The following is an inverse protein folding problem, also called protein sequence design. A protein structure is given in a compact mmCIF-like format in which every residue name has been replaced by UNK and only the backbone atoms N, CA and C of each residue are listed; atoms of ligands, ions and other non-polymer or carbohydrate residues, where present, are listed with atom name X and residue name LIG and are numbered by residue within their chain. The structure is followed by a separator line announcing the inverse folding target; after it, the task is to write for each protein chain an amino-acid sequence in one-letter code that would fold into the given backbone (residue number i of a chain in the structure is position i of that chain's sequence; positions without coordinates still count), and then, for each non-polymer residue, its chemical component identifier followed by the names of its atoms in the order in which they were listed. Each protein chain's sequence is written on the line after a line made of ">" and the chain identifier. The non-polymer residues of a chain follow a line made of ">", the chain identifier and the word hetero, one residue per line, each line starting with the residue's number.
data_IF_837364040654
#
_entry.id   IF_837364040654
#
_cell.length_a   1.000
_cell.length_b   1.000
_cell.length_c   1.000
_cell.angle_alpha   90.00
_cell.angle_beta   90.00
_cell.angle_gamma   90.00
#
_symmetry.space_group_name_H-M   'P 1'
#
loop_
_entity.id
_entity.type
_entity.pdbx_description
1 polymer ?
#
# COMPACT_ATOMS: atom_id res chain seq x y z
N UNK A 1 0.90 -29.05 10.93
CA UNK A 1 -0.41 -28.66 11.51
C UNK A 1 -1.14 -26.98 11.43
N UNK A 2 -0.86 -26.33 12.08
CA UNK A 2 -1.38 -24.68 11.96
C UNK A 2 -1.85 -24.04 10.45
N UNK A 3 -1.28 -24.54 9.96
CA UNK A 3 -1.84 -23.78 8.23
C UNK A 3 -3.51 -24.02 8.30
N UNK A 4 -3.78 -25.42 8.28
CA UNK A 4 -5.22 -26.02 7.80
C UNK A 4 -5.72 -25.81 8.99
N UNK A 5 -5.68 -25.62 10.17
CA UNK A 5 -6.58 -24.96 11.17
C UNK A 5 -6.66 -23.08 10.80
N UNK A 6 -5.96 -22.57 10.77
CA UNK A 6 -6.26 -21.03 10.26
C UNK A 6 -7.06 -21.39 8.38
N UNK A 7 -6.69 -22.13 7.63
CA UNK A 7 -7.53 -22.45 6.56
C UNK A 7 -9.25 -22.44 6.80
N UNK A 8 -9.17 -23.69 7.80
CA UNK A 8 -10.33 -23.77 7.84
C UNK A 8 -11.26 -22.85 9.09
N UNK A 9 -10.43 -21.67 9.78
CA UNK A 9 -11.42 -20.73 10.39
C UNK A 9 -11.54 -20.37 9.54
N UNK A 10 -10.50 -19.39 8.62
CA UNK A 10 -10.87 -18.42 7.54
C UNK A 10 -11.99 -19.06 6.92
N UNK A 11 -12.13 -19.98 6.34
CA UNK A 11 -13.39 -20.46 5.28
C UNK A 11 -14.87 -20.53 5.96
N UNK A 12 -14.49 -20.25 7.49
CA UNK A 12 -15.80 -20.53 8.43
C UNK A 12 -16.41 -18.63 8.30
N UNK A 13 -15.22 -18.09 9.01
CA UNK A 13 -15.34 -16.60 9.62
C UNK A 13 -13.72 -15.67 8.84
N UNK A 14 -14.09 -15.56 7.16
CA UNK A 14 -12.85 -14.70 6.86
C UNK A 14 -12.99 -13.28 7.46
N UNK A 15 -13.94 -13.05 8.25
CA UNK A 15 -14.09 -11.60 8.52
C UNK A 15 -12.51 -11.55 10.17
N UNK A 16 -12.83 -12.60 10.28
CA UNK A 16 -11.85 -12.88 11.86
C UNK A 16 -10.08 -12.66 11.06
N UNK A 17 -9.89 -12.69 9.59
CA UNK A 17 -8.87 -12.10 9.63
C UNK A 17 -8.50 -10.83 9.31
N UNK A 18 -9.30 -9.81 9.60
CA UNK A 18 -9.45 -8.26 10.41
C UNK A 18 -8.99 -7.78 11.75
N UNK A 19 -9.29 -9.24 12.47
CA UNK A 19 -9.64 -8.82 14.09
C UNK A 19 -8.16 -8.59 14.42
N UNK A 20 -8.28 -7.11 15.20
CA UNK A 20 -7.26 -7.19 15.79
C UNK A 20 -7.16 -7.13 17.47
N UNK A 21 -5.90 -7.57 17.75
CA UNK A 21 -5.84 -7.64 18.89
C UNK A 21 -6.24 -6.76 20.31
N UNK A 22 -5.62 -6.20 21.60
CA UNK A 22 -5.78 -5.10 22.25
C UNK A 22 -4.81 -4.21 21.93
N UNK A 23 -3.93 -4.72 21.19
CA UNK A 23 -2.61 -3.79 20.89
C UNK A 23 -3.13 -3.38 19.74
N UNK A 24 -4.67 -3.61 19.06
CA UNK A 24 -4.54 -2.70 17.26
C UNK A 24 -3.90 -3.64 16.15
N UNK A 25 -3.32 -5.16 17.00
CA UNK A 25 -2.34 -5.41 15.61
C UNK A 25 -3.57 -6.77 14.98
N UNK A 26 -2.86 -6.84 13.55
CA UNK A 26 -3.93 -8.18 13.02
C UNK A 26 -3.05 -9.06 12.93
N UNK A 27 -3.82 -10.66 12.43
CA UNK A 27 -3.17 -11.83 12.84
C UNK A 27 -1.97 -11.56 11.31
N UNK A 28 -2.32 -10.94 10.34
CA UNK A 28 -1.13 -11.25 9.59
C UNK A 28 -0.33 -10.38 9.52
N UNK A 29 0.01 -9.29 10.49
CA UNK A 29 0.88 -8.19 11.20
C UNK A 29 1.50 -9.04 11.68
N UNK A 30 1.32 -9.90 12.89
CA UNK A 30 1.70 -11.12 13.69
C UNK A 30 2.77 -12.17 12.87
N UNK A 31 1.79 -12.59 11.98
CA UNK A 31 2.33 -13.52 10.78
C UNK A 31 4.01 -12.79 10.30
N UNK A 32 3.54 -11.71 9.57
CA UNK A 32 4.77 -10.90 9.24
C UNK A 32 5.77 -10.92 10.18
N UNK A 33 5.46 -10.12 11.44
CA UNK A 33 6.90 -9.81 12.56
C UNK A 33 7.35 -11.45 12.46
N UNK A 34 6.59 -12.22 12.85
CA UNK A 34 7.63 -13.61 13.10
C UNK A 34 8.17 -14.47 12.07
N UNK A 35 7.53 -13.93 10.57
CA UNK A 35 8.76 -14.58 9.34
C UNK A 35 9.86 -13.71 9.01
N UNK A 36 9.87 -12.55 9.62
CA UNK A 36 11.09 -10.96 9.59
C UNK A 36 12.23 -12.06 10.68
N UNK A 37 11.64 -12.03 11.70
CA UNK A 37 12.59 -12.67 12.96
C UNK A 37 13.10 -13.86 12.46
N UNK A 38 12.64 -14.75 11.72
CA UNK A 38 13.07 -15.98 11.65
C UNK A 38 14.15 -16.16 9.98
N UNK A 39 14.17 -14.92 9.68
CA UNK A 39 14.96 -14.59 8.50
C UNK A 39 16.08 -13.90 9.26
N UNK A 40 15.92 -13.14 10.12
CA UNK A 40 16.75 -12.35 10.76
C UNK A 40 17.80 -13.28 11.00
N UNK A 41 17.13 -14.25 12.40
CA UNK A 41 17.70 -15.18 12.80
C UNK A 41 18.79 -16.04 11.73
N UNK A 42 18.22 -16.09 10.55
CA UNK A 42 18.98 -17.01 9.75
C UNK A 42 20.17 -16.16 9.15
N UNK A 43 20.06 -14.64 8.99
CA UNK A 43 21.12 -14.02 8.79
C UNK A 43 22.07 -13.66 9.23
N UNK A 44 21.63 -13.49 10.62
CA UNK A 44 22.79 -12.96 11.24
C UNK A 44 23.77 -13.90 11.85
N UNK A 45 24.10 -15.12 11.39
CA UNK A 45 24.99 -16.47 10.65
C UNK A 45 26.44 -15.51 9.71
N UNK A 46 25.29 -14.78 8.58
CA UNK A 46 26.28 -14.65 7.66
C UNK A 46 26.77 -13.08 8.05
N UNK A 47 27.55 -12.63 8.62
CA UNK A 47 28.32 -11.26 9.58
C UNK A 47 28.17 -10.18 8.63
N UNK A 48 27.89 -10.10 7.06
CA UNK A 48 28.26 -8.94 6.38
C UNK A 48 27.15 -8.78 5.04
N UNK A 49 26.10 -8.68 5.28
CA UNK A 49 25.29 -8.08 4.34
C UNK A 49 23.66 -7.21 5.30
N UNK A 50 23.40 -6.49 5.09
CA UNK A 50 22.69 -5.40 5.27
C UNK A 50 20.79 -5.96 4.79
N UNK A 51 20.17 -6.27 5.11
CA UNK A 51 19.18 -6.20 5.64
C UNK A 51 18.26 -6.12 3.90
N UNK A 52 18.25 -6.16 2.84
CA UNK A 52 17.53 -6.13 1.82
C UNK A 52 16.40 -7.90 1.74
N UNK A 53 15.29 -7.93 2.54
CA UNK A 53 14.44 -8.60 2.27
C UNK A 53 14.30 -8.85 0.74
N UNK A 54 14.46 -8.09 0.04
CA UNK A 54 14.16 -7.98 -1.42
C UNK A 54 15.42 -8.28 -1.96
N UNK A 55 16.28 -8.62 -1.40
CA UNK A 55 17.63 -9.40 -1.88
C UNK A 55 17.87 -11.20 -1.07
N UNK A 56 16.72 -11.74 -1.14
CA UNK A 56 16.48 -13.30 -1.00
C UNK A 56 16.64 -13.57 -2.21
N UNK A 57 17.91 -13.60 -3.04
CA UNK A 57 18.05 -14.97 -4.12
C UNK A 57 17.92 -15.71 -3.88
N UNK A 58 17.32 -16.53 -4.12
CA UNK A 58 16.67 -17.88 -3.93
C UNK A 58 18.06 -18.88 -3.86
N UNK A 59 18.76 -19.08 -2.90
CA UNK A 59 19.88 -19.62 -2.45
C UNK A 59 19.63 -21.11 -2.10
N UNK A 60 20.22 -21.43 -3.40
CA UNK A 60 19.56 -23.33 -3.83
C UNK A 60 19.99 -24.37 -2.67
N UNK A 61 20.23 -24.02 -1.44
CA UNK A 61 19.94 -24.47 -0.02
C UNK A 61 18.42 -24.62 0.08
N UNK A 62 17.68 -25.73 0.34
CA UNK A 62 16.80 -26.21 0.16
C UNK A 62 15.63 -25.93 1.06
N UNK A 63 16.06 -25.70 2.24
CA UNK A 63 15.30 -24.89 3.30
C UNK A 63 14.53 -23.48 2.96
N UNK A 64 15.25 -22.48 3.08
CA UNK A 64 14.64 -20.98 2.65
C UNK A 64 13.57 -20.87 1.84
N UNK A 65 13.76 -21.75 0.80
CA UNK A 65 12.23 -21.63 -0.35
C UNK A 65 11.19 -22.25 -0.02
N UNK A 66 11.55 -23.37 0.71
CA UNK A 66 10.18 -24.23 1.45
C UNK A 66 9.44 -23.06 2.81
N UNK A 67 10.27 -22.24 3.52
CA UNK A 67 9.56 -21.74 4.69
C UNK A 67 9.16 -20.32 3.94
N UNK A 68 9.52 -19.57 2.76
CA UNK A 68 9.33 -18.33 1.84
C UNK A 68 7.51 -18.63 1.83
N UNK A 69 7.96 -19.85 0.65
CA UNK A 69 6.39 -20.57 0.16
C UNK A 69 5.19 -20.72 1.38
N UNK A 70 5.65 -21.26 2.45
CA UNK A 70 5.10 -21.91 3.49
C UNK A 70 4.34 -20.04 4.20
N UNK A 71 4.91 -19.13 4.44
CA UNK A 71 4.63 -17.76 5.11
C UNK A 71 3.75 -17.48 3.69
N UNK A 72 4.05 -17.36 2.50
CA UNK A 72 3.42 -16.64 1.09
C UNK A 72 1.82 -17.65 1.19
N UNK A 73 2.27 -18.39 1.02
CA UNK A 73 0.46 -19.16 1.19
C UNK A 73 -0.23 -18.88 2.03
N UNK A 74 -0.28 -18.63 3.67
CA UNK A 74 -0.57 -18.34 4.77
C UNK A 74 -0.82 -17.02 4.46
N UNK A 75 -0.24 -15.75 4.17
CA UNK A 75 -0.15 -14.64 3.78
C UNK A 75 -1.30 -13.78 2.55
N UNK A 76 -1.14 -14.62 1.49
CA UNK A 76 -2.14 -15.02 0.80
C UNK A 76 -3.72 -15.35 1.01
N UNK A 77 -3.61 -16.32 2.03
CA UNK A 77 -4.94 -16.69 2.25
C UNK A 77 -5.20 -15.79 3.32
N UNK A 78 -4.96 -15.00 4.13
CA UNK A 78 -5.27 -14.29 5.11
C UNK A 78 -5.91 -12.99 4.17
N UNK A 79 -4.70 -12.08 3.13
CA UNK A 79 -4.66 -11.24 2.18
C UNK A 79 -6.36 -11.55 1.74
N UNK A 80 -7.00 -13.20 1.15
CA UNK A 80 -7.52 -12.97 0.26
C UNK A 80 -8.89 -13.38 1.33
N UNK A 81 -9.18 -13.78 2.28
CA UNK A 81 -10.06 -13.73 3.41
C UNK A 81 -10.47 -12.53 3.86
N UNK A 82 -9.33 -11.06 4.10
CA UNK A 82 -9.39 -10.07 4.80
C UNK A 82 -9.82 -9.24 3.87
N UNK A 83 -9.71 -9.45 2.33
CA UNK A 83 -10.12 -7.94 1.32
C UNK A 83 -11.49 -8.50 0.52
N UNK A 84 -11.36 -9.64 0.67
CA UNK A 84 -12.65 -10.40 -0.58
C UNK A 84 -13.85 -10.99 0.42
N UNK A 85 -13.32 -10.68 1.11
CA UNK A 85 -14.72 -11.75 2.36
C UNK A 85 -14.37 -12.96 1.94
N UNK A 86 -13.71 -13.52 1.30
CA UNK A 86 -13.69 -15.60 1.09
C UNK A 86 -11.95 -16.00 0.70
N UNK A 87 -12.18 -17.02 0.88
CA UNK A 87 -10.74 -17.78 0.93
C UNK A 87 -11.00 -18.51 -0.50
N UNK A 88 -11.82 -19.05 -1.33
CA UNK A 88 -12.27 -19.93 -2.05
C UNK A 88 -13.00 -19.05 -3.52
N UNK A 89 -12.62 -19.39 -4.23
CA UNK A 89 -12.69 -18.89 -5.78
C UNK A 89 -13.99 -19.40 -6.74
N UNK A 90 -15.08 -18.70 -7.35
CA UNK A 90 -14.80 -17.40 -7.33
C UNK A 90 -14.96 -16.29 -6.15
N UNK A 91 -14.65 -15.24 -6.42
CA UNK A 91 -14.47 -14.20 -5.44
C UNK A 91 -15.92 -13.52 -5.58
N UNK A 92 -16.49 -13.00 -4.73
CA UNK A 92 -17.60 -12.25 -4.99
C UNK A 92 -18.01 -10.74 -5.42
N UNK A 93 -18.61 -10.37 -6.41
CA UNK A 93 -18.40 -9.63 -7.59
C UNK A 93 -18.06 -10.30 -8.61
N UNK A 94 -17.78 -11.46 -8.83
CA UNK A 94 -17.05 -11.58 -10.18
C UNK A 94 -15.29 -10.89 -10.36
N UNK A 95 -14.89 -10.42 -8.79
CA UNK A 95 -13.54 -10.16 -8.69
C UNK A 95 -12.76 -11.00 -8.86
N UNK A 96 -11.13 -10.58 -9.48
CA UNK A 96 -10.10 -11.30 -9.92
C UNK A 96 -9.23 -11.46 -9.33
N UNK A 97 -8.44 -12.04 -8.80
CA UNK A 97 -7.63 -12.00 -7.71
C UNK A 97 -6.14 -11.79 -8.20
N UNK A 98 -6.21 -10.10 -7.26
CA UNK A 98 -4.97 -9.49 -7.50
C UNK A 98 -4.07 -8.89 -6.23
N UNK A 99 -2.91 -10.11 -5.82
CA UNK A 99 -2.65 -9.93 -4.50
C UNK A 99 -1.80 -8.55 -4.27
N UNK A 100 -1.18 -8.24 -5.26
CA UNK A 100 -0.84 -6.94 -5.09
C UNK A 100 -1.66 -5.31 -4.60
N UNK A 101 -3.11 -5.32 -6.10
CA UNK A 101 -4.29 -4.50 -5.43
C UNK A 101 -4.64 -4.96 -3.95
N UNK A 102 -5.01 -6.15 -3.34
CA UNK A 102 -5.74 -6.89 -2.14
C UNK A 102 -4.56 -6.44 -1.31
N UNK A 103 -3.58 -6.62 -1.09
CA UNK A 103 -2.23 -6.17 -0.16
C UNK A 103 -2.22 -4.84 0.04
N UNK A 104 -2.81 -3.53 -1.15
CA UNK A 104 -2.26 -2.43 -0.92
C UNK A 104 -3.48 -1.69 0.05
N UNK A 105 -4.87 -2.19 -0.64
CA UNK A 105 -5.55 -1.79 -0.02
C UNK A 105 -6.62 -2.33 1.07
N UNK A 106 -5.62 -3.53 1.76
CA UNK A 106 -5.88 -3.76 3.31
C UNK A 106 -5.74 -2.78 3.94
N UNK A 107 -6.65 -2.58 5.00
CA UNK A 107 -5.91 -1.68 6.37
C UNK A 107 -5.22 -2.83 6.97
N UNK A 108 -3.91 -2.31 7.45
CA UNK A 108 -3.36 -2.82 8.79
C UNK A 108 -2.35 -4.06 7.71
N UNK A 109 -2.32 -3.65 6.56
CA UNK A 109 -1.36 -5.06 5.99
C UNK A 109 0.10 -4.42 6.41
N UNK A 110 1.19 -5.45 6.68
CA UNK A 110 2.98 -5.01 6.62
C UNK A 110 2.96 -4.50 5.22
N UNK A 111 3.82 -3.66 5.71
CA UNK A 111 4.67 -3.33 3.96
C UNK A 111 5.50 -4.66 3.72
N UNK A 112 6.18 -4.67 4.66
CA UNK A 112 7.19 -6.04 3.66
C UNK A 112 6.24 -7.29 2.73
N UNK A 113 5.38 -7.17 3.45
CA UNK A 113 3.79 -7.93 2.92
C UNK A 113 3.60 -7.57 1.28
N UNK A 114 3.15 -6.67 1.16
CA UNK A 114 3.01 -5.48 0.41
C UNK A 114 3.88 -5.39 -0.91
N UNK A 115 5.52 -4.94 -0.53
CA UNK A 115 6.43 -5.13 -1.10
C UNK A 115 6.79 -6.34 -1.85
N UNK A 116 6.71 -7.82 -0.78
CA UNK A 116 6.72 -9.28 -1.25
C UNK A 116 5.65 -9.29 -2.37
N UNK A 117 4.50 -9.20 -2.38
CA UNK A 117 3.61 -8.92 -3.06
C UNK A 117 4.16 -7.98 -4.73
N UNK A 118 4.25 -7.47 -4.45
CA UNK A 118 5.18 -6.54 -5.95
C UNK A 118 6.05 -7.58 -6.05
N UNK A 119 7.33 -7.77 -5.69
CA UNK A 119 8.09 -8.17 -6.10
C UNK A 119 7.90 -9.43 -6.78
N UNK A 120 6.60 -10.43 -6.59
CA UNK A 120 6.22 -11.89 -6.96
C UNK A 120 5.41 -11.70 -7.91
N UNK A 121 4.56 -10.67 -8.07
CA UNK A 121 3.97 -10.07 -9.29
C UNK A 121 3.52 -8.74 -9.63
N UNK A 122 4.89 -8.32 -10.02
CA UNK A 122 5.09 -6.74 -10.70
C UNK A 122 4.16 -6.62 -12.02
N UNK A 123 3.48 -7.96 -12.75
CA UNK A 123 2.70 -7.32 -13.42
C UNK A 123 1.63 -6.43 -13.02
N UNK A 124 1.43 -7.02 -11.98
CA UNK A 124 -0.10 -6.58 -11.22
C UNK A 124 0.04 -5.18 -11.02
N UNK A 125 0.99 -4.27 -10.90
CA UNK A 125 0.91 -3.01 -11.16
C UNK A 125 0.51 -2.29 -12.07
N UNK A 126 0.30 -3.00 -13.33
CA UNK A 126 0.23 -2.31 -14.99
C UNK A 126 -1.48 -2.74 -14.97
N UNK A 127 -2.17 -3.61 -13.86
CA UNK A 127 -3.25 -4.13 -14.05
C UNK A 127 -4.43 -3.44 -13.33
N UNK A 128 -5.43 -2.98 -13.83
CA UNK A 128 -6.71 -1.86 -13.53
C UNK A 128 -7.62 -3.35 -12.85
N UNK A 129 -8.29 -3.02 -11.21
CA UNK A 129 -8.80 -4.09 -10.88
C UNK A 129 -10.54 -3.64 -11.60
N UNK A 130 -11.73 -4.46 -11.35
CA UNK A 130 -12.50 -4.24 -11.67
C UNK A 130 -13.60 -2.86 -11.95
N UNK A 131 -13.16 -2.39 -11.04
CA UNK A 131 -13.48 -0.65 -10.91
C UNK A 131 -12.41 0.04 -11.21
N UNK A 132 -11.41 -0.24 -12.45
CA UNK A 132 -10.29 0.52 -12.95
C UNK A 132 -9.47 1.01 -12.19
N UNK A 133 -9.24 0.91 -10.92
CA UNK A 133 -8.30 1.34 -9.92
C UNK A 133 -6.74 0.40 -10.43
N UNK A 134 -5.56 0.99 -9.99
CA UNK A 134 -3.91 0.68 -10.54
C UNK A 134 -3.69 0.17 -8.47
N UNK A 135 -3.28 -0.45 -8.27
CA UNK A 135 -2.48 -0.35 -7.29
C UNK A 135 -2.25 0.70 -6.61
N UNK A 136 -1.66 1.73 -7.07
CA UNK A 136 -1.57 3.57 -6.71
C UNK A 136 -2.84 3.92 -6.37
N UNK A 137 -3.86 3.71 -7.25
CA UNK A 137 -5.10 4.73 -6.52
C UNK A 137 -6.08 3.92 -4.90
N UNK A 138 -5.73 2.18 -5.01
CA UNK A 138 -6.00 1.93 -3.46
C UNK A 138 -5.37 2.46 -2.27
N UNK A 139 -3.57 2.61 -2.64
CA UNK A 139 -2.85 3.24 -1.41
C UNK A 139 -3.40 5.13 -1.28
N UNK A 140 -3.45 5.40 -2.49
CA UNK A 140 -4.06 7.19 -2.63
C UNK A 140 -5.36 7.53 -1.84
N UNK A 141 -6.11 6.25 -1.73
CA UNK A 141 -7.49 6.59 -1.50
C UNK A 141 -7.27 6.21 0.53
N UNK A 142 -6.64 5.33 1.17
CA UNK A 142 -6.08 4.76 2.30
C UNK A 142 -5.44 5.94 2.96
N UNK A 143 -5.76 6.14 3.82
CA UNK A 143 -5.59 7.10 5.07
C UNK A 143 -4.81 6.74 5.79
N UNK A 144 -4.51 5.68 6.41
CA UNK A 144 -4.05 4.72 7.65
C UNK A 144 -2.22 4.50 7.24
N UNK A 145 -2.10 4.13 6.24
CA UNK A 145 -0.92 3.91 5.33
C UNK A 145 0.07 5.23 5.83
N UNK A 146 -0.52 6.45 6.69
CA UNK A 146 0.30 7.61 7.06
C UNK A 146 0.83 7.33 8.06
N UNK A 147 0.07 6.18 9.04
CA UNK A 147 0.53 6.02 10.57
C UNK A 147 1.18 5.27 11.11
N UNK A 148 0.48 3.98 10.04
CA UNK A 148 0.87 2.54 10.19
C UNK A 148 2.72 2.52 10.46
N UNK A 149 3.20 3.36 9.95
CA UNK A 149 4.87 2.87 9.88
C UNK A 149 5.65 4.17 10.81
N UNK A 150 5.39 3.12 12.33
CA UNK A 150 5.90 3.77 13.66
C UNK A 150 7.64 4.15 13.17
N UNK A 151 8.19 4.79 12.96
CA UNK A 151 9.60 5.11 13.00
C UNK A 151 10.72 4.35 13.76
N UNK A 152 10.05 3.71 14.87
CA UNK A 152 10.92 3.28 16.13
C UNK A 152 10.94 1.92 15.38
N UNK A 153 10.69 1.16 15.15
CA UNK A 153 11.00 0.17 14.44
C UNK A 153 12.36 0.21 13.46
N UNK A 154 12.63 0.95 13.14
CA UNK A 154 13.98 1.00 12.44
C UNK A 154 14.74 2.66 12.97
N UNK A 155 14.81 2.36 14.17
CA UNK A 155 16.20 2.49 14.87
C UNK A 155 17.11 2.63 14.88
N UNK A 156 17.48 2.97 13.35
CA UNK A 156 18.74 3.12 12.95
C UNK A 156 19.29 4.46 13.46
N UNK A 157 19.86 5.04 14.68
CA UNK A 157 20.60 6.13 14.87
C UNK A 157 21.04 6.92 13.98
N UNK A 158 21.49 5.99 13.04
CA UNK A 158 23.15 6.81 12.35
C UNK A 158 22.53 7.32 10.59
N UNK A 159 21.44 7.34 10.47
CA UNK A 159 20.58 7.78 8.91
C UNK A 159 20.02 9.07 9.23
N UNK A 160 21.45 10.45 9.03
CA UNK A 160 20.85 11.47 8.13
C UNK A 160 20.43 11.35 6.52
N UNK A 161 18.92 11.66 6.52
CA UNK A 161 18.83 11.75 5.20
C UNK A 161 17.63 11.08 4.20
N UNK A 162 17.77 9.52 5.13
CA UNK A 162 17.04 8.77 4.51
C UNK A 162 15.28 9.66 4.65
N UNK A 163 15.10 9.75 3.53
CA UNK A 163 13.59 9.89 3.17
C UNK A 163 12.59 8.48 3.60
N UNK A 164 11.77 8.49 4.35
CA UNK A 164 11.06 7.61 5.04
C UNK A 164 10.24 7.13 3.49
N UNK A 165 10.82 6.19 2.34
CA UNK A 165 9.87 5.80 1.15
C UNK A 165 9.25 5.10 1.72
N UNK A 166 7.67 5.99 1.53
CA UNK A 166 6.85 5.34 1.98
C UNK A 166 6.43 3.89 0.92
N UNK A 167 5.24 2.96 1.09
CA UNK A 167 4.74 2.31 -0.16
C UNK A 167 4.59 2.97 -1.25
N UNK A 168 3.65 4.49 -1.33
CA UNK A 168 2.94 4.92 -2.46
C UNK A 168 4.07 5.58 -2.92
N UNK A 169 5.54 5.73 -2.76
CA UNK A 169 6.96 6.11 -3.48
C UNK A 169 7.53 4.85 -3.91
N UNK A 170 7.30 3.81 -3.46
CA UNK A 170 8.24 2.44 -4.33
C UNK A 170 6.95 1.87 -5.39
N UNK A 171 5.92 2.45 -5.39
CA UNK A 171 4.76 2.09 -6.33
C UNK A 171 4.96 3.01 -7.76
N UNK A 172 4.96 4.41 -7.16
CA UNK A 172 5.34 5.41 -8.18
C UNK A 172 6.84 5.28 -9.05
N UNK A 173 7.99 4.97 -8.20
CA UNK A 173 8.94 4.41 -8.74
C UNK A 173 8.99 3.03 -9.61
N UNK A 174 8.07 2.28 -9.25
CA UNK A 174 7.95 1.32 -10.35
C UNK A 174 6.89 1.06 -11.54
N UNK A 175 6.01 2.04 -11.15
CA UNK A 175 5.19 2.51 -12.31
C UNK A 175 4.59 3.61 -12.33
N UNK A 176 5.14 5.03 -12.68
CA UNK A 176 5.03 6.19 -12.53
C UNK A 176 3.87 6.67 -13.43
N UNK A 177 3.61 6.35 -14.30
CA UNK A 177 2.83 6.63 -15.15
C UNK A 177 0.96 6.74 -14.75
N UNK A 178 1.02 5.59 -13.63
CA UNK A 178 -0.18 5.36 -13.29
C UNK A 178 -0.72 6.48 -12.37
N UNK A 179 0.15 7.34 -12.11
CA UNK A 179 -0.36 8.76 -11.88
C UNK A 179 -0.93 9.50 -12.25
N UNK A 180 -1.44 9.52 -13.61
CA UNK A 180 -1.88 10.59 -14.62
C UNK A 180 -3.28 9.23 -15.15
N UNK A 181 -3.18 8.11 -14.93
CA UNK A 181 -4.38 7.21 -15.74
C UNK A 181 -5.72 7.31 -14.13
N UNK A 182 -6.90 8.24 -14.66
CA UNK A 182 -8.07 7.70 -13.86
C UNK A 182 -8.78 6.73 -14.02
N UNK A 183 -9.47 5.95 -12.94
CA UNK A 183 -10.55 4.76 -12.56
C UNK A 183 -11.08 5.06 -13.36
N UNK A 184 -12.19 4.26 -13.57
CA UNK A 184 -13.92 4.20 -14.21
C UNK A 184 -14.63 5.55 -13.87
N UNK A 185 -14.50 5.52 -12.49
CA UNK A 185 -15.04 6.95 -11.95
C UNK A 185 -14.43 8.42 -13.02
N UNK A 186 -13.45 8.11 -13.37
CA UNK A 186 -12.46 9.28 -13.86
C UNK A 186 -12.03 10.04 -12.55
N UNK A 187 -11.77 9.33 -11.71
CA UNK A 187 -10.81 9.98 -10.27
C UNK A 187 -9.51 9.63 -10.56
N UNK A 188 -8.50 10.63 -10.39
CA UNK A 188 -7.30 10.41 -10.12
C UNK A 188 -6.96 9.75 -9.31
N UNK A 189 -5.15 9.09 -8.71
CA UNK A 189 -4.82 9.50 -7.57
C UNK A 189 -4.53 10.14 -6.94
N UNK A 190 -4.25 11.41 -6.92
CA UNK A 190 -4.39 13.04 -6.73
C UNK A 190 -5.34 12.92 -6.15
N UNK A 191 -6.54 13.09 -6.54
CA UNK A 191 -7.89 13.51 -5.94
C UNK A 191 -8.45 12.41 -5.22
N UNK A 192 -7.80 11.35 -5.12
CA UNK A 192 -8.32 10.10 -4.01
C UNK A 192 -7.21 10.44 -3.02
N UNK A 193 -6.05 10.81 -3.29
CA UNK A 193 -5.59 10.97 -2.15
C UNK A 193 -5.80 12.71 -0.66
N UNK A 194 -6.28 13.37 -1.79
CA UNK A 194 -7.02 14.39 -0.99
C UNK A 194 -7.95 14.23 -0.30
N UNK A 195 -8.97 13.15 -1.26
CA UNK A 195 -10.06 13.20 -0.35
C UNK A 195 -10.26 11.92 0.88
N UNK A 196 -8.63 11.22 0.90
CA UNK A 196 -8.74 10.49 1.88
C UNK A 196 -8.26 11.27 3.14
N UNK A 197 -7.28 12.40 2.96
CA UNK A 197 -7.22 13.19 3.88
C UNK A 197 -5.44 13.25 4.08
N UNK A 198 -4.79 12.51 2.92
CA UNK A 198 -3.09 12.53 2.88
C UNK A 198 -3.10 13.89 3.12
N UNK A 199 -1.40 14.35 3.78
CA UNK A 199 -1.21 15.51 3.55
C UNK A 199 0.25 15.62 2.57
N UNK A 200 0.68 17.42 2.67
CA UNK A 200 1.41 17.11 1.41
C UNK A 200 2.75 16.46 2.10
N UNK A 201 3.44 16.19 3.12
CA UNK A 201 4.41 15.35 3.36
C UNK A 201 4.01 13.86 3.79
N UNK A 202 2.82 13.45 3.57
CA UNK A 202 2.29 12.38 3.34
C UNK A 202 2.14 11.77 2.00
N UNK A 203 2.46 11.79 1.27
CA UNK A 203 2.14 11.07 0.00
C UNK A 203 1.88 12.49 -1.35
N UNK A 204 1.00 13.24 -0.48
CA UNK A 204 0.65 14.68 -2.26
C UNK A 204 1.69 14.74 -2.63
N UNK A 205 2.60 15.62 -2.22
CA UNK A 205 3.99 16.11 -3.03
C UNK A 205 4.55 15.24 -3.84
N UNK A 206 4.47 13.76 -3.46
CA UNK A 206 4.88 12.49 -4.44
C UNK A 206 3.97 12.10 -5.59
N UNK A 207 3.06 12.32 -5.38
CA UNK A 207 1.48 12.34 -6.44
C UNK A 207 1.70 13.29 -7.43
N UNK A 208 1.93 14.70 -6.81
CA UNK A 208 1.76 15.90 -7.44
C UNK A 208 2.49 16.05 -8.01
N UNK A 209 3.65 15.64 -7.74
CA UNK A 209 5.19 15.78 -8.93
C UNK A 209 4.95 14.86 -9.96
N UNK A 210 4.49 13.75 -9.54
CA UNK A 210 4.04 12.48 -10.54
C UNK A 210 2.90 12.65 -11.45
N UNK A 211 2.21 13.32 -11.44
CA UNK A 211 1.21 13.56 -11.66
C UNK A 211 1.57 14.82 -13.32
N UNK A 212 1.14 14.65 -14.61
CA UNK A 212 1.63 15.51 -15.71
C UNK A 212 0.54 17.09 -15.27
N UNK A 213 1.22 18.02 -15.58
CA UNK A 213 0.47 19.61 -15.48
C UNK A 213 -1.00 20.00 -15.91
N UNK A 214 -1.09 18.87 -17.07
CA UNK A 214 -2.59 19.23 -17.26
C UNK A 214 -3.96 18.59 -16.47
N UNK A 215 -3.12 17.83 -16.14
CA UNK A 215 -4.59 16.97 -15.08
C UNK A 215 -4.15 17.61 -13.78
N UNK A 216 -3.01 18.01 -13.04
CA UNK A 216 -3.06 18.59 -11.92
C UNK A 216 -3.92 20.18 -11.87
N UNK A 217 -4.23 20.35 -13.40
CA UNK A 217 -4.72 21.81 -14.00
C UNK A 217 -6.32 21.44 -13.95
N UNK A 218 -6.80 20.17 -14.27
CA UNK A 218 -8.39 19.76 -14.40
C UNK A 218 -9.24 19.85 -13.37
N UNK A 219 -10.50 19.89 -13.29
CA UNK A 219 -11.30 19.80 -12.23
C UNK A 219 -11.58 18.39 -12.20
N UNK A 220 -11.49 17.72 -10.57
CA UNK A 220 -12.30 16.22 -10.84
C UNK A 220 -13.67 15.79 -10.96
N UNK A 221 -13.82 14.83 -11.90
CA UNK A 221 -15.17 14.52 -12.38
C UNK A 221 -16.07 14.42 -11.56
N UNK A 222 -16.22 14.08 -10.51
CA UNK A 222 -16.78 13.45 -9.61
C UNK A 222 -17.35 14.79 -8.52
N UNK A 223 -16.56 15.58 -8.08
CA UNK A 223 -17.07 17.01 -7.14
C UNK A 223 -16.75 18.24 -8.37
N UNK A 224 -16.64 18.78 -8.96
CA UNK A 224 -16.10 19.60 -10.32
C UNK A 224 -15.23 20.42 -9.27
N UNK A 225 -14.59 19.90 -8.23
CA UNK A 225 -13.54 20.92 -7.84
C UNK A 225 -11.80 20.63 -7.94
N UNK A 226 -11.08 21.97 -7.59
CA UNK A 226 -9.83 22.09 -7.94
C UNK A 226 -9.24 21.05 -6.74
N UNK A 227 -7.81 20.40 -7.35
CA UNK A 227 -7.22 19.92 -6.31
C UNK A 227 -6.71 20.43 -4.90
N UNK A 228 -6.27 21.86 -5.03
CA UNK A 228 -6.19 23.19 -3.64
C UNK A 228 -8.13 23.05 -2.96
N UNK A 229 -8.67 22.55 -3.67
CA UNK A 229 -10.30 23.38 -3.31
C UNK A 229 -10.49 21.37 -2.34
N UNK A 230 -10.25 20.48 -3.31
CA UNK A 230 -10.20 18.71 -2.86
C UNK A 230 -9.61 18.82 -1.20
N UNK A 231 -8.24 19.71 -1.00
CA UNK A 231 -7.58 19.49 -0.15
C UNK A 231 -8.34 20.20 1.01
N UNK A 232 -9.00 21.36 0.99
CA UNK A 232 -9.84 22.12 1.80
C UNK A 232 -11.09 21.62 2.27
N UNK A 233 -11.52 20.66 1.58
CA UNK A 233 -12.34 19.99 2.29
C UNK A 233 -12.70 18.67 2.44
N UNK A 234 -11.02 18.00 2.26
CA UNK A 234 -10.83 16.64 2.78
C UNK A 234 -11.10 16.20 4.46
N UNK A 235 -10.85 15.60 4.68
CA UNK A 235 -11.23 14.61 6.26
C UNK A 235 -10.09 15.59 6.79
N UNK A 236 -9.05 15.55 6.78
CA UNK A 236 -6.92 16.04 7.37
C UNK A 236 -7.41 17.53 6.77
N UNK A 237 -8.14 18.43 6.29
CA UNK A 237 -7.67 19.20 5.93
C UNK A 237 -6.31 20.24 6.37
N UNK A 238 -5.54 20.32 5.55
CA UNK A 238 -4.14 20.66 6.04
C UNK A 238 -3.78 21.90 5.26
N UNK A 239 -3.31 23.53 6.22
CA UNK A 239 -3.32 24.42 5.16
C UNK A 239 -1.98 24.45 4.44
N UNK A 240 -0.95 23.55 4.91
CA UNK A 240 0.02 23.36 3.99
C UNK A 240 0.10 22.84 2.85
N UNK A 241 -1.13 21.69 2.79
CA UNK A 241 -1.37 21.33 1.23
C UNK A 241 -2.17 21.85 0.50
N UNK A 242 -3.08 22.56 1.27
CA UNK A 242 -3.89 23.73 0.42
C UNK A 242 -2.85 24.99 -0.10
N UNK A 243 -2.25 25.39 0.48
CA UNK A 243 -0.98 26.60 0.02
C UNK A 243 0.35 25.73 -1.33
N UNK A 244 0.37 24.88 -0.92
CA UNK A 244 0.99 24.33 -1.58
C UNK A 244 0.75 24.14 -2.87
N UNK A 245 -0.76 23.70 -2.75
CA UNK A 245 -1.00 23.28 -4.29
C UNK A 245 -1.99 24.75 -4.43
N UNK A 246 -1.77 25.15 -4.40
CA UNK A 246 -2.78 26.90 -4.27
C UNK A 246 -0.90 27.63 -4.98
N UNK A 247 -0.09 27.51 -4.49
CA UNK A 247 1.22 28.13 -4.97
C UNK A 247 1.63 28.04 -6.37
N UNK A 248 1.41 26.47 -7.30
CA UNK A 248 1.80 25.84 -7.87
C UNK A 248 0.78 26.46 -9.15
N UNK A 249 -0.06 27.33 -9.02
CA UNK A 249 -1.15 27.41 -9.51
C UNK A 249 -1.64 29.29 -9.36
N UNK A 250 -0.56 30.04 -9.57
CA UNK A 250 -0.70 31.47 -8.61
C UNK A 250 -2.02 32.14 -10.16
N UNK A 251 -1.79 31.74 -11.52
CA UNK A 251 -3.48 32.29 -12.41
C UNK A 251 -4.46 31.49 -12.01
N UNK A 252 -5.09 30.67 -10.63
CA UNK A 252 -6.26 30.87 -10.25
C UNK A 252 -6.61 31.63 -9.04
N UNK A 253 -5.36 32.57 -8.37
CA UNK A 253 -5.65 33.49 -7.74
C UNK A 253 -6.27 34.59 -8.19
N UNK A 254 -6.64 35.00 -9.62
CA UNK A 254 -7.06 36.24 -10.50
C UNK A 254 -8.33 35.99 -9.90
N UNK A 255 -8.95 34.90 -10.12
CA UNK A 255 -10.29 34.58 -10.13
C UNK A 255 -11.06 34.50 -8.93
N UNK A 256 -10.57 33.61 -7.23
CA UNK A 256 -11.20 34.04 -6.52
C UNK A 256 -11.04 35.46 -5.69
#
# INVERSE_FOLDING_TARGET
>A
GHFYLISSILAVFPHQANAKNKDGITALSILSQIYIKNIQMSLSNDSNESFSLLRLKCNRKRSGTHQLRCFWGRACTMINASYYKSIVEPFPNKRVWRVVHASVAMVGCPIDVALLAIKIHPEQLCQQDEDGNFPLHLIASNDEWNDAFDPSYVRSENVGDITTSTLLDKILDLYPSAANISNKNGESPLALALRSGKTWEKGIKRLFDATSPSKVNTRDPSDGLYPFMQAAVGKNSCITSIYSLLRHRPELQIYA
#
